data_IF_330310088839
#
_entry.id   IF_330310088839
#
_cell.length_a   1.000
_cell.length_b   1.000
_cell.length_c   1.000
_cell.angle_alpha   90.00
_cell.angle_beta   90.00
_cell.angle_gamma   90.00
#
_symmetry.space_group_name_H-M   'P 1'
#
loop_
_entity.id
_entity.type
_entity.pdbx_description
1 polymer ?
#
# COMPACT_ATOMS: atom_id res chain seq x y z
N UNK A 1 -25.56 -28.62 -65.01
CA UNK A 1 -23.74 -27.85 -64.96
C UNK A 1 -23.58 -27.31 -63.84
N UNK A 2 -23.01 -28.48 -63.13
CA UNK A 2 -21.70 -27.31 -61.98
C UNK A 2 -21.89 -26.16 -61.52
N UNK A 3 -21.41 -25.64 -60.25
CA UNK A 3 -20.65 -25.09 -59.48
C UNK A 3 -21.03 -23.76 -59.71
N UNK A 4 -20.89 -22.76 -57.80
CA UNK A 4 -19.99 -23.17 -56.51
C UNK A 4 -19.75 -21.67 -56.23
N UNK A 5 -19.99 -22.24 -54.56
CA UNK A 5 -19.72 -20.44 -53.59
C UNK A 5 -20.10 -19.18 -53.67
N UNK A 6 -20.52 -18.49 -52.81
CA UNK A 6 -20.52 -18.95 -51.36
C UNK A 6 -20.53 -18.05 -50.56
N UNK A 7 -20.71 -18.73 -48.79
CA UNK A 7 -20.37 -17.66 -47.71
C UNK A 7 -21.69 -16.41 -46.89
N UNK A 8 -22.51 -17.79 -46.27
CA UNK A 8 -22.57 -17.10 -44.44
C UNK A 8 -22.28 -15.75 -44.51
N UNK A 9 -23.14 -15.40 -43.58
CA UNK A 9 -22.70 -14.88 -42.72
C UNK A 9 -24.25 -14.04 -41.57
N UNK A 10 -23.93 -14.91 -40.78
CA UNK A 10 -25.31 -15.05 -39.56
C UNK A 10 -24.25 -14.99 -38.84
N UNK A 11 -24.56 -13.24 -38.05
CA UNK A 11 -24.47 -12.71 -36.65
C UNK A 11 -25.37 -13.68 -35.51
N UNK A 12 -24.70 -14.35 -34.58
CA UNK A 12 -25.38 -14.47 -33.50
C UNK A 12 -24.51 -13.52 -32.22
N UNK A 13 -25.98 -12.77 -31.66
CA UNK A 13 -25.57 -12.08 -30.83
C UNK A 13 -25.54 -12.69 -29.75
N UNK A 14 -24.26 -13.45 -28.96
CA UNK A 14 -24.16 -14.38 -27.92
C UNK A 14 -24.04 -12.99 -26.88
N UNK A 15 -25.58 -12.90 -25.90
CA UNK A 15 -25.29 -11.94 -25.07
C UNK A 15 -24.46 -12.79 -24.00
N UNK A 16 -23.06 -12.59 -23.67
CA UNK A 16 -22.63 -12.79 -22.73
C UNK A 16 -22.77 -12.04 -21.54
N UNK A 17 -23.28 -12.29 -20.69
CA UNK A 17 -23.34 -11.97 -19.38
C UNK A 17 -22.03 -12.29 -18.16
N UNK A 18 -21.58 -11.11 -18.00
CA UNK A 18 -20.63 -10.92 -17.42
C UNK A 18 -20.46 -11.53 -15.90
N UNK A 19 -20.92 -12.54 -15.59
CA UNK A 19 -20.75 -13.23 -14.57
C UNK A 19 -19.15 -13.48 -14.00
N UNK A 20 -19.47 -12.85 -13.19
CA UNK A 20 -17.83 -12.69 -12.65
C UNK A 20 -17.67 -14.27 -11.85
N UNK A 21 -17.17 -15.01 -12.20
CA UNK A 21 -16.67 -16.37 -11.86
C UNK A 21 -15.58 -16.05 -10.84
N UNK A 22 -16.19 -15.88 -9.29
CA UNK A 22 -15.12 -16.43 -8.31
C UNK A 22 -14.36 -17.75 -8.31
N UNK A 23 -13.51 -17.66 -9.55
CA UNK A 23 -12.56 -18.74 -8.94
C UNK A 23 -12.22 -18.88 -7.62
N UNK A 24 -12.75 -20.87 -7.57
CA UNK A 24 -12.55 -20.63 -5.74
C UNK A 24 -11.06 -20.73 -5.69
N UNK A 25 -10.70 -20.30 -4.59
CA UNK A 25 -9.39 -19.69 -4.56
C UNK A 25 -8.35 -21.06 -3.75
N UNK A 26 -7.66 -21.07 -4.41
CA UNK A 26 -6.88 -22.46 -4.19
C UNK A 26 -6.10 -21.62 -3.20
N UNK A 27 -6.07 -22.13 -2.19
CA UNK A 27 -5.32 -21.64 -1.01
C UNK A 27 -3.55 -21.77 -1.07
N UNK A 28 -3.19 -20.63 -0.78
CA UNK A 28 -1.77 -20.34 -1.02
C UNK A 28 -0.95 -20.75 0.20
N UNK A 29 -1.31 -21.18 0.61
CA UNK A 29 -0.62 -21.68 2.12
C UNK A 29 -1.26 -20.99 3.52
N UNK A 30 -1.09 -21.31 4.83
CA UNK A 30 -1.35 -20.89 5.89
C UNK A 30 -0.95 -19.75 6.26
N UNK A 31 -1.86 -18.41 6.75
CA UNK A 31 -1.47 -17.68 7.11
C UNK A 31 -0.58 -17.91 8.62
N UNK A 32 0.21 -16.77 8.81
CA UNK A 32 0.90 -16.98 10.57
C UNK A 32 0.85 -15.46 11.10
N UNK A 33 0.87 -15.67 12.35
CA UNK A 33 1.23 -13.85 12.74
C UNK A 33 2.11 -13.29 12.79
N UNK A 34 3.30 -13.89 12.20
CA UNK A 34 4.43 -13.46 11.63
C UNK A 34 4.64 -13.11 10.28
N UNK A 35 3.51 -13.24 9.54
CA UNK A 35 3.77 -12.53 8.22
C UNK A 35 3.71 -11.12 7.89
N UNK A 36 4.69 -10.67 7.18
CA UNK A 36 4.88 -9.37 6.80
C UNK A 36 3.45 -8.36 6.39
N UNK A 37 2.39 -9.26 5.85
CA UNK A 37 1.09 -8.67 6.13
C UNK A 37 0.58 -7.71 7.93
N UNK A 38 0.99 -8.76 8.64
CA UNK A 38 0.87 -8.72 9.85
C UNK A 38 1.26 -7.70 10.89
N UNK A 39 2.93 -8.23 10.37
CA UNK A 39 3.77 -6.92 10.71
C UNK A 39 3.67 -5.86 10.30
N UNK A 40 3.28 -5.54 9.28
CA UNK A 40 3.06 -4.07 8.61
C UNK A 40 1.59 -3.55 8.93
N UNK A 41 0.57 -3.98 9.92
CA UNK A 41 -0.52 -3.68 10.63
C UNK A 41 -0.83 -4.71 11.95
N UNK A 42 -0.01 -3.84 12.82
CA UNK A 42 -0.03 -4.29 14.02
C UNK A 42 -1.25 -4.48 14.79
N UNK A 43 -1.94 -3.53 14.77
CA UNK A 43 -3.49 -3.89 15.04
C UNK A 43 -4.53 -4.99 14.40
N UNK A 44 -3.90 -5.15 13.35
CA UNK A 44 -4.47 -6.22 12.21
C UNK A 44 -4.21 -6.88 12.81
N UNK A 45 -3.30 -7.61 13.46
CA UNK A 45 -2.51 -8.77 13.97
C UNK A 45 -3.03 -9.09 15.13
N UNK A 46 -3.14 -8.10 16.20
CA UNK A 46 -3.77 -8.05 17.21
C UNK A 46 -5.13 -8.77 17.33
N UNK A 47 -6.40 -7.98 15.94
CA UNK A 47 -7.71 -9.01 16.18
C UNK A 47 -8.25 -9.84 15.32
N UNK A 48 -6.87 -10.14 14.57
CA UNK A 48 -6.98 -11.20 13.66
C UNK A 48 -6.45 -12.36 14.71
N UNK A 49 -5.75 -12.51 15.88
CA UNK A 49 -5.38 -13.54 16.55
C UNK A 49 -5.24 -13.64 17.87
N UNK A 50 -5.54 -12.37 18.35
CA UNK A 50 -6.13 -12.45 20.02
C UNK A 50 -6.99 -12.18 20.35
N UNK A 51 -8.28 -11.38 19.84
CA UNK A 51 -9.23 -11.17 20.06
C UNK A 51 -10.16 -12.64 19.91
N UNK A 52 -10.67 -12.13 20.95
CA UNK A 52 -11.76 -13.79 21.58
C UNK A 52 -13.32 -13.92 20.82
N UNK A 53 -13.59 -12.97 19.94
CA UNK A 53 -14.62 -13.01 19.37
C UNK A 53 -14.22 -13.19 18.28
N UNK A 54 -12.81 -12.76 17.76
CA UNK A 54 -12.66 -13.23 16.24
C UNK A 54 -11.84 -14.65 16.32
N UNK A 55 -11.32 -14.92 17.01
CA UNK A 55 -11.34 -16.61 17.04
C UNK A 55 -12.32 -17.56 17.42
N UNK A 56 -13.61 -16.94 18.03
CA UNK A 56 -14.53 -17.56 18.00
C UNK A 56 -15.18 -17.61 16.81
N UNK A 57 -15.18 -16.82 15.85
CA UNK A 57 -16.15 -16.65 14.76
C UNK A 57 -15.97 -17.59 13.84
N UNK A 58 -16.72 -18.32 13.04
CA UNK A 58 -16.95 -19.29 12.13
C UNK A 58 -15.69 -18.85 10.94
N UNK A 59 -16.20 -17.85 10.31
CA UNK A 59 -15.49 -17.09 9.26
C UNK A 59 -14.97 -15.88 9.48
N UNK A 60 -13.15 -15.65 9.17
CA UNK A 60 -12.57 -14.52 9.73
C UNK A 60 -11.71 -14.08 8.58
N UNK A 61 -11.97 -12.97 7.93
CA UNK A 61 -11.36 -12.53 6.63
C UNK A 61 -10.46 -11.20 6.23
N UNK A 62 -9.46 -11.12 5.79
CA UNK A 62 -8.69 -9.41 5.48
C UNK A 62 -8.74 -8.99 4.43
N UNK A 63 -8.97 -8.19 4.07
CA UNK A 63 -9.05 -7.13 2.20
C UNK A 63 -8.25 -6.37 2.65
N UNK A 64 -7.19 -6.39 1.68
CA UNK A 64 -6.42 -4.62 1.39
C UNK A 64 -7.11 -4.48 -0.17
N UNK A 65 -6.19 -3.22 -0.48
CA UNK A 65 -6.28 -2.88 -1.79
C UNK A 65 -4.82 -3.22 -2.46
N UNK A 66 -4.77 -3.48 -3.90
CA UNK A 66 -4.09 -4.40 -4.41
C UNK A 66 -3.96 -3.27 -5.34
N UNK A 67 -2.57 -3.94 -6.53
CA UNK A 67 -1.67 -4.19 -6.30
C UNK A 67 -0.87 -3.66 -5.04
N UNK A 68 0.21 -4.45 -4.36
CA UNK A 68 1.31 -4.38 -3.40
C UNK A 68 1.42 -2.68 -3.06
N UNK A 69 1.30 -2.12 -4.14
CA UNK A 69 1.67 -0.73 -3.74
C UNK A 69 0.61 0.23 -2.86
N UNK A 70 -0.63 -0.20 -3.58
CA UNK A 70 -1.87 0.54 -2.48
C UNK A 70 -2.37 0.06 -1.21
N UNK A 71 -1.58 -0.71 -0.78
CA UNK A 71 -1.77 -1.38 0.76
C UNK A 71 -1.05 -0.83 1.93
N UNK A 72 -2.02 0.56 1.94
CA UNK A 72 -1.67 1.31 3.05
C UNK A 72 -2.40 1.37 4.02
N UNK A 73 -3.94 0.60 3.39
CA UNK A 73 -4.90 0.31 4.52
C UNK A 73 -5.47 -1.17 4.36
N UNK A 74 -6.07 -1.48 5.59
CA UNK A 74 -6.77 -2.61 5.52
C UNK A 74 -8.46 -2.67 6.03
N UNK A 75 -8.93 -4.01 5.75
CA UNK A 75 -10.39 -4.31 6.69
C UNK A 75 -10.76 -5.76 6.64
N UNK A 76 -10.51 -5.52 8.11
CA UNK A 76 -10.67 -7.68 8.80
C UNK A 76 -12.60 -7.33 8.33
N UNK A 77 -12.89 -8.54 8.73
CA UNK A 77 -14.37 -8.78 9.22
C UNK A 77 -14.55 -10.09 9.59
N UNK A 78 -15.36 -10.94 10.33
CA UNK A 78 -15.64 -12.28 11.21
C UNK A 78 -16.65 -12.16 11.05
N UNK A 79 -17.14 -13.63 11.31
CA UNK A 79 -18.69 -13.73 11.38
C UNK A 79 -19.57 -13.48 12.57
N UNK A 80 -20.37 -12.63 12.26
CA UNK A 80 -21.52 -12.24 13.71
C UNK A 80 -22.51 -13.31 13.40
N UNK A 81 -23.18 -13.61 14.68
CA UNK A 81 -24.69 -14.66 14.62
C UNK A 81 -24.31 -15.72 13.07
N UNK A 82 -25.71 -16.02 12.49
CA UNK A 82 -25.55 -16.92 11.20
C UNK A 82 -25.21 -16.07 9.84
N UNK A 83 -23.83 -15.40 9.74
CA UNK A 83 -23.25 -15.00 8.60
C UNK A 83 -22.68 -15.77 7.93
N UNK A 84 -22.76 -16.01 6.47
CA UNK A 84 -22.18 -17.05 5.42
C UNK A 84 -20.47 -16.51 5.51
N UNK A 85 -19.64 -16.64 4.90
CA UNK A 85 -18.25 -16.76 4.18
C UNK A 85 -18.17 -15.30 3.27
N UNK A 86 -19.96 -15.83 2.46
CA UNK A 86 -19.48 -14.64 1.51
C UNK A 86 -19.88 -13.09 1.91
N UNK A 87 -20.75 -13.07 3.36
CA UNK A 87 -20.91 -12.22 3.49
C UNK A 87 -20.36 -11.37 4.21
N UNK A 88 -19.53 -12.27 5.10
CA UNK A 88 -18.24 -11.66 5.77
C UNK A 88 -17.03 -11.03 4.74
N UNK A 89 -17.07 -11.69 3.52
CA UNK A 89 -15.94 -11.54 2.68
C UNK A 89 -16.01 -10.11 2.01
N UNK A 90 -18.02 -9.55 1.62
CA UNK A 90 -18.60 -8.79 1.27
C UNK A 90 -17.49 -7.53 2.06
N UNK A 91 -18.26 -7.93 3.49
CA UNK A 91 -18.35 -7.11 4.15
C UNK A 91 -16.77 -6.61 4.70
N UNK A 92 -15.72 -7.31 4.50
CA UNK A 92 -14.35 -6.72 4.38
C UNK A 92 -13.84 -5.54 3.22
N UNK A 93 -14.48 -5.95 1.75
CA UNK A 93 -14.28 -5.57 0.61
C UNK A 93 -15.10 -4.48 0.76
N UNK A 94 -15.75 -4.11 1.23
CA UNK A 94 -16.79 -3.07 1.25
C UNK A 94 -16.33 -1.87 2.11
N UNK A 95 -15.63 -2.27 3.30
CA UNK A 95 -14.79 -1.77 4.20
C UNK A 95 -13.68 -1.11 4.05
N UNK A 96 -13.42 -1.77 3.31
CA UNK A 96 -11.76 -1.48 2.74
C UNK A 96 -11.92 -0.43 1.50
N UNK A 97 -13.25 -0.85 0.53
CA UNK A 97 -13.17 0.20 -0.14
C UNK A 97 -13.83 1.51 0.12
N UNK A 98 -14.41 1.27 0.96
CA UNK A 98 -14.93 2.82 2.09
C UNK A 98 -13.78 3.37 2.55
N UNK A 99 -12.75 2.50 3.38
CA UNK A 99 -11.83 3.47 4.15
C UNK A 99 -10.52 3.66 3.06
N UNK A 100 -10.25 3.33 1.52
CA UNK A 100 -9.77 3.52 0.50
C UNK A 100 -10.33 5.34 -0.09
N UNK A 101 -11.69 5.10 -0.15
CA UNK A 101 -12.42 6.23 -0.53
C UNK A 101 -12.22 7.60 0.53
N UNK A 102 -12.26 7.09 1.48
CA UNK A 102 -11.91 8.31 2.78
C UNK A 102 -10.75 8.72 2.84
N UNK A 103 -9.86 8.14 2.61
CA UNK A 103 -8.57 8.05 2.59
C UNK A 103 -7.87 8.66 1.22
N UNK A 104 -8.56 8.63 -0.01
CA UNK A 104 -8.35 9.11 -1.10
C UNK A 104 -7.37 8.30 -1.46
N UNK A 105 -7.31 8.61 -3.59
CA UNK A 105 -6.68 7.69 -3.99
C UNK A 105 -4.67 7.72 -3.72
N UNK A 106 -4.07 6.81 -4.08
CA UNK A 106 -2.88 7.62 -4.30
C UNK A 106 -2.20 8.72 -4.58
N UNK A 107 -3.22 9.11 -5.35
CA UNK A 107 -3.24 10.61 -5.75
C UNK A 107 -2.28 10.36 -7.55
N UNK A 108 -1.95 11.20 -8.16
CA UNK A 108 -0.99 11.56 -9.15
C UNK A 108 -0.07 10.21 -9.50
N UNK A 109 0.54 9.95 -8.76
CA UNK A 109 1.79 9.21 -7.78
C UNK A 109 1.41 7.78 -8.74
N UNK A 110 0.51 6.75 -9.08
CA UNK A 110 -0.01 5.64 -9.22
C UNK A 110 -1.22 5.64 -10.35
N UNK A 111 -0.76 5.22 -11.58
CA UNK A 111 -1.27 5.26 -12.58
C UNK A 111 -2.14 3.66 -12.25
N UNK A 112 -2.10 3.34 -11.08
CA UNK A 112 -2.31 1.73 -10.92
C UNK A 112 -3.94 1.93 -9.64
N UNK A 113 -4.77 1.08 -10.34
CA UNK A 113 -6.18 0.87 -10.44
C UNK A 113 -6.45 -0.13 -9.00
N UNK A 114 -5.81 0.89 -8.18
CA UNK A 114 -6.26 0.23 -6.23
C UNK A 114 -7.64 -0.66 -6.42
N UNK A 115 -7.73 -1.50 -6.12
CA UNK A 115 -8.99 -2.20 -5.85
C UNK A 115 -8.87 -2.89 -4.13
N UNK A 116 -10.11 -3.26 -3.59
CA UNK A 116 -9.87 -3.80 -2.57
C UNK A 116 -10.14 -5.72 -3.09
N UNK A 117 -9.73 -6.57 -2.43
CA UNK A 117 -9.47 -7.42 -2.37
C UNK A 117 -9.24 -8.17 -1.28
N UNK A 118 -9.91 -9.66 -0.98
CA UNK A 118 -9.89 -10.68 0.29
C UNK A 118 -8.61 -11.17 -0.32
N UNK A 119 -7.78 -11.30 0.84
CA UNK A 119 -6.43 -12.21 0.91
C UNK A 119 -6.16 -12.58 1.73
N UNK A 120 -6.92 -13.01 2.83
CA UNK A 120 -6.50 -14.19 3.70
C UNK A 120 -8.34 -14.71 4.33
N UNK A 121 -8.32 -15.41 3.83
CA UNK A 121 -10.04 -15.96 4.62
C UNK A 121 -9.53 -17.43 5.13
N UNK A 122 -10.25 -17.70 6.96
CA UNK A 122 -10.16 -18.95 7.46
C UNK A 122 -8.53 -18.86 7.62
N UNK A 123 -7.89 -18.57 7.80
CA UNK A 123 -6.10 -18.73 8.17
C UNK A 123 -5.62 -18.61 6.77
N UNK A 124 -6.39 -19.01 5.82
CA UNK A 124 -5.56 -19.46 4.02
C UNK A 124 -5.61 -17.98 3.37
N UNK A 125 -4.03 -17.59 2.73
CA UNK A 125 -4.24 -17.19 1.76
C UNK A 125 -5.23 -17.46 0.73
N UNK A 126 -5.65 -16.31 0.19
CA UNK A 126 -6.50 -16.41 -1.22
C UNK A 126 -6.00 -15.56 -2.52
N UNK A 127 -4.76 -15.27 -2.25
CA UNK A 127 -3.65 -14.60 -3.21
C UNK A 127 -2.50 -14.73 -3.06
N UNK A 128 -1.71 -15.13 -3.95
CA UNK A 128 -0.10 -15.35 -3.80
C UNK A 128 0.45 -14.49 -2.75
N UNK A 129 1.47 -15.42 -2.12
CA UNK A 129 1.90 -14.40 -0.65
C UNK A 129 2.97 -13.11 -1.59
N UNK A 130 3.67 -13.89 -2.24
CA UNK A 130 4.74 -12.67 -3.20
C UNK A 130 3.79 -11.04 -3.78
N UNK A 131 2.55 -11.04 -3.91
CA UNK A 131 1.81 -10.39 -4.01
C UNK A 131 1.71 -8.79 -3.00
N UNK A 132 1.64 -9.48 -1.54
CA UNK A 132 1.16 -9.03 -0.58
C UNK A 132 1.98 -8.16 -0.11
N UNK A 133 1.61 -7.03 0.76
CA UNK A 133 2.75 -5.97 1.16
C UNK A 133 3.99 -6.81 2.28
N UNK A 134 4.80 -5.76 2.36
CA UNK A 134 5.82 -6.22 3.14
C UNK A 134 6.24 -5.23 3.70
N UNK A 135 6.88 -5.03 5.12
CA UNK A 135 7.05 -3.92 6.25
C UNK A 135 8.11 -2.74 5.08
N UNK A 136 9.00 -3.18 4.56
CA UNK A 136 10.21 -2.70 3.48
C UNK A 136 9.74 -2.18 2.23
N UNK A 137 8.67 -1.74 2.20
CA UNK A 137 7.79 -0.68 1.46
C UNK A 137 6.80 0.20 1.22
N UNK A 138 6.65 1.74 1.20
CA UNK A 138 5.70 2.33 1.62
C UNK A 138 5.31 3.18 0.51
N UNK A 139 3.94 3.93 0.07
CA UNK A 139 4.13 5.08 -0.60
C UNK A 139 4.56 6.00 0.05
N UNK A 140 5.62 6.89 -0.90
CA UNK A 140 6.46 8.10 -0.53
C UNK A 140 5.51 9.54 -1.63
N UNK A 141 5.95 10.86 -0.55
CA UNK A 141 5.61 12.09 -1.40
C UNK A 141 7.41 12.80 -0.46
N UNK A 142 7.83 13.01 -1.86
CA UNK A 142 8.30 14.53 -1.27
C UNK A 142 8.55 15.46 -1.75
N UNK A 143 8.04 16.64 -1.10
CA UNK A 143 7.78 17.94 -0.46
C UNK A 143 9.22 18.90 -0.76
N UNK A 144 9.66 19.88 -1.99
CA UNK A 144 10.81 20.52 -1.55
C UNK A 144 10.43 21.95 -2.40
N UNK A 145 11.46 22.81 -2.37
CA UNK A 145 11.68 24.02 -3.15
C UNK A 145 13.10 24.03 -4.25
N UNK A 146 12.33 23.78 -5.30
CA UNK A 146 13.46 23.83 -6.68
C UNK A 146 14.42 25.14 -6.51
N UNK A 147 15.34 25.31 -7.21
CA UNK A 147 16.54 26.40 -6.87
C UNK A 147 15.74 27.67 -7.39
N UNK A 148 14.68 27.76 -8.37
CA UNK A 148 13.96 28.96 -8.37
C UNK A 148 12.98 29.44 -7.34
N UNK A 149 12.81 28.11 -6.50
CA UNK A 149 12.51 28.74 -5.00
C UNK A 149 10.66 28.34 -5.13
N UNK A 150 9.95 27.55 -6.55
CA UNK A 150 8.78 27.07 -6.67
C UNK A 150 8.54 25.77 -6.09
N UNK A 151 7.68 25.19 -5.22
CA UNK A 151 7.58 24.21 -4.51
C UNK A 151 7.36 22.99 -5.30
N UNK A 152 7.95 22.39 -5.35
CA UNK A 152 7.44 21.20 -6.32
C UNK A 152 7.48 19.28 -5.59
N UNK A 153 7.02 18.73 -5.61
CA UNK A 153 6.57 17.16 -5.30
C UNK A 153 6.99 16.02 -6.56
N UNK A 154 7.70 15.29 -5.40
CA UNK A 154 8.18 14.16 -6.35
C UNK A 154 6.94 12.89 -5.42
N UNK A 155 6.82 11.98 -6.16
CA UNK A 155 6.21 10.94 -5.59
C UNK A 155 6.84 9.43 -6.12
N UNK A 156 6.66 8.20 -5.59
CA UNK A 156 6.90 7.26 -5.90
C UNK A 156 6.42 6.58 -4.53
N UNK A 157 7.30 5.12 -4.70
CA UNK A 157 7.15 4.01 -3.59
C UNK A 157 8.60 3.58 -2.91
N UNK A 158 8.80 4.39 -1.66
CA UNK A 158 9.83 3.65 -0.79
C UNK A 158 9.99 2.26 -0.60
N UNK A 159 11.36 2.43 -0.36
CA UNK A 159 11.92 0.56 0.02
C UNK A 159 12.58 0.75 0.85
N UNK A 160 12.56 -0.05 1.65
CA UNK A 160 13.35 -0.35 2.89
C UNK A 160 14.21 -1.63 2.84
N UNK A 161 15.71 -1.67 3.23
CA UNK A 161 16.55 -2.64 3.68
C UNK A 161 16.21 -3.63 4.58
N UNK A 162 15.98 -2.98 5.25
CA UNK A 162 15.96 -3.55 7.37
C UNK A 162 14.25 -2.45 7.41
N UNK A 163 14.20 -2.64 9.20
CA UNK A 163 12.92 -2.13 9.88
C UNK A 163 13.63 -0.82 10.32
N UNK A 164 12.79 0.44 9.78
CA UNK A 164 13.29 1.67 10.98
C UNK A 164 12.86 1.67 12.19
N UNK A 165 13.59 2.01 13.10
CA UNK A 165 13.66 1.90 14.94
C UNK A 165 13.76 0.41 15.40
N UNK A 166 14.00 -0.12 14.55
CA UNK A 166 14.74 -1.62 14.73
C UNK A 166 16.42 -1.39 14.49
N UNK A 167 16.80 -1.49 13.76
CA UNK A 167 18.35 -1.17 12.97
C UNK A 167 18.33 -0.40 12.95
N UNK A 168 19.91 -0.12 13.59
CA UNK A 168 20.53 1.11 14.05
C UNK A 168 20.60 2.07 12.39
N UNK A 169 20.50 1.65 11.36
CA UNK A 169 20.69 2.25 10.25
C UNK A 169 20.07 1.20 9.22
N UNK A 170 19.44 2.01 8.59
CA UNK A 170 18.46 1.66 7.57
C UNK A 170 18.47 2.40 6.29
N UNK A 171 19.21 1.73 4.93
CA UNK A 171 18.82 2.27 3.29
C UNK A 171 17.78 2.11 3.02
N UNK A 172 17.44 3.25 1.92
CA UNK A 172 15.95 3.06 1.42
C UNK A 172 16.41 4.21 0.21
N UNK A 173 15.45 3.39 -0.97
CA UNK A 173 15.17 3.61 -2.16
C UNK A 173 13.60 4.48 -2.38
N UNK A 174 13.88 5.23 -3.19
CA UNK A 174 12.58 5.60 -4.20
C UNK A 174 12.57 5.11 -5.38
N UNK A 175 11.27 4.37 -5.68
CA UNK A 175 11.30 4.32 -7.30
C UNK A 175 10.22 5.31 -7.82
N UNK A 176 9.71 5.91 -8.61
CA UNK A 176 9.16 6.77 -9.37
C UNK A 176 8.03 5.79 -9.88
N UNK A 177 6.51 6.32 -10.22
CA UNK A 177 5.63 6.03 -10.90
C UNK A 177 5.87 4.93 -11.95
N UNK A 178 7.10 5.32 -12.94
CA UNK A 178 7.90 4.33 -13.93
C UNK A 178 8.66 3.00 -13.69
N UNK A 179 8.50 2.94 -12.36
CA UNK A 179 9.98 2.09 -11.61
C UNK A 179 11.29 2.37 -11.97
N UNK A 180 11.48 3.82 -12.24
CA UNK A 180 12.82 4.17 -12.33
C UNK A 180 13.24 4.65 -10.78
N UNK A 181 14.09 4.30 -10.50
CA UNK A 181 14.81 4.40 -8.97
C UNK A 181 15.22 5.82 -9.47
N UNK A 182 14.86 7.01 -8.17
CA UNK A 182 14.79 8.40 -8.26
C UNK A 182 16.15 8.81 -7.39
N UNK A 183 15.41 8.38 -5.87
CA UNK A 183 16.50 8.73 -4.79
C UNK A 183 16.61 7.04 -4.17
N UNK A 184 18.33 7.60 -3.47
CA UNK A 184 18.97 6.46 -2.67
C UNK A 184 19.23 7.53 -1.03
N UNK A 185 19.01 6.98 -0.18
CA UNK A 185 19.15 7.05 1.08
C UNK A 185 19.05 6.12 2.52
N UNK A 186 19.21 7.01 3.69
CA UNK A 186 19.87 6.08 5.35
C UNK A 186 18.29 7.13 6.12
N UNK A 187 18.05 6.37 6.88
CA UNK A 187 17.51 6.38 8.36
C UNK A 187 18.75 5.74 9.37
N UNK A 188 19.05 6.80 9.99
CA UNK A 188 19.88 6.27 11.38
C UNK A 188 18.67 6.51 12.83
N UNK A 189 18.73 5.75 13.50
CA UNK A 189 17.81 5.58 14.29
C UNK A 189 18.54 6.64 15.80
N UNK A 190 17.87 7.89 16.44
CA UNK A 190 18.86 8.10 17.64
C UNK A 190 17.25 7.28 18.45
N UNK A 191 16.49 7.09 18.24
CA UNK A 191 15.28 6.21 19.10
C UNK A 191 14.25 5.42 18.31
N UNK A 192 13.58 4.63 18.87
CA UNK A 192 12.40 4.09 18.24
C UNK A 192 11.34 4.22 17.21
N UNK A 193 11.18 5.54 17.35
CA UNK A 193 10.33 6.55 16.66
C UNK A 193 10.85 8.05 15.92
N UNK A 194 12.60 8.01 16.19
CA UNK A 194 13.14 8.94 15.83
C UNK A 194 14.67 8.66 15.37
N UNK A 195 14.90 10.65 14.33
CA UNK A 195 16.32 10.14 14.19
C UNK A 195 16.55 10.96 12.86
N UNK A 196 18.08 10.85 12.24
CA UNK A 196 18.31 11.40 11.31
C UNK A 196 18.26 10.37 10.34
N UNK A 197 18.10 10.87 8.85
CA UNK A 197 17.68 11.09 7.50
C UNK A 197 18.86 11.50 6.69
N UNK A 198 19.17 11.23 5.63
CA UNK A 198 19.54 11.51 4.62
C UNK A 198 19.13 11.18 3.02
N UNK A 199 18.99 11.74 2.17
CA UNK A 199 18.87 11.46 0.86
C UNK A 199 19.76 12.47 -0.50
N UNK A 200 19.65 11.72 -1.25
CA UNK A 200 20.02 12.35 -2.67
C UNK A 200 19.20 11.36 -3.76
N UNK A 201 18.62 12.54 -4.37
CA UNK A 201 18.03 11.81 -5.63
C UNK A 201 18.40 12.88 -7.20
N UNK A 202 18.24 11.54 -8.14
CA UNK A 202 18.13 12.23 -9.38
C UNK A 202 19.81 12.30 -9.50
N UNK A 203 20.73 11.27 -9.21
CA UNK A 203 22.05 11.44 -9.42
C UNK A 203 22.96 12.00 -8.75
N UNK A 204 22.64 12.74 -7.39
CA UNK A 204 22.99 13.83 -6.72
C UNK A 204 22.75 15.27 -7.12
N UNK A 205 21.78 15.22 -7.74
CA UNK A 205 21.24 16.67 -8.23
C UNK A 205 20.84 17.41 -7.18
N UNK A 206 20.16 16.63 -5.90
CA UNK A 206 19.07 17.05 -5.36
C UNK A 206 19.25 16.19 -4.12
N UNK A 207 19.95 16.44 -2.94
CA UNK A 207 19.94 16.09 -1.50
C UNK A 207 19.42 16.87 -0.53
N UNK A 208 19.03 15.73 0.13
CA UNK A 208 18.72 16.92 1.74
C UNK A 208 18.78 15.62 2.77
N UNK A 209 19.38 16.45 3.72
CA UNK A 209 19.65 16.17 5.68
C UNK A 209 18.48 16.58 6.40
N UNK A 210 18.35 15.48 7.43
CA UNK A 210 17.66 16.41 8.81
C UNK A 210 17.42 14.93 9.65
N UNK A 211 15.67 15.67 10.16
CA UNK A 211 15.70 14.38 11.31
C UNK A 211 13.79 13.68 10.63
N UNK A 212 13.91 12.45 11.14
CA UNK A 212 12.17 12.00 10.80
C UNK A 212 12.12 11.35 12.09
N UNK A 213 10.67 11.75 12.07
CA UNK A 213 9.39 10.84 12.96
C UNK A 213 8.75 9.59 12.22
N UNK A 214 9.10 8.61 13.23
CA UNK A 214 7.61 7.90 13.12
C UNK A 214 5.86 8.40 13.78
N UNK A 215 5.35 8.20 13.45
CA UNK A 215 3.84 8.70 13.60
C UNK A 215 3.05 7.25 13.74
N UNK A 216 2.44 7.10 14.60
CA UNK A 216 1.35 6.12 14.94
C UNK A 216 0.33 6.16 14.93
N UNK A 217 -0.69 5.43 14.40
CA UNK A 217 -2.22 6.09 14.08
C UNK A 217 -2.49 7.75 13.44
N UNK A 218 -3.78 7.47 12.45
CA UNK A 218 -4.47 8.80 12.49
C UNK A 218 -3.82 9.63 11.39
N UNK A 219 -3.54 9.86 9.71
CA UNK A 219 -5.03 8.18 9.64
C UNK A 219 -4.58 7.09 9.60
N UNK A 220 -2.78 6.97 9.15
CA UNK A 220 -2.54 5.66 9.33
C UNK A 220 -0.91 6.19 9.92
N UNK A 221 -0.41 4.78 10.19
CA UNK A 221 0.85 5.09 10.23
C UNK A 221 2.00 5.44 9.11
N UNK A 222 2.38 6.37 9.96
CA UNK A 222 3.57 6.91 8.65
C UNK A 222 4.77 7.23 9.02
N UNK A 223 6.16 7.94 8.45
CA UNK A 223 7.11 8.27 8.94
C UNK A 223 7.27 9.92 8.38
N UNK A 224 7.69 10.80 9.16
CA UNK A 224 7.93 12.23 8.58
C UNK A 224 8.89 12.67 8.43
N UNK A 225 9.88 12.63 7.28
CA UNK A 225 11.27 13.30 7.66
C UNK A 225 11.47 14.97 7.37
N UNK A 226 12.04 15.77 7.92
CA UNK A 226 11.87 16.53 7.61
C UNK A 226 13.33 17.32 7.30
N UNK A 227 13.74 18.34 6.47
CA UNK A 227 15.26 18.77 6.44
C UNK A 227 15.69 19.44 5.78
N UNK A 228 16.66 19.90 5.05
CA UNK A 228 16.78 20.67 4.32
C UNK A 228 17.57 20.63 3.34
N UNK A 229 17.98 21.37 2.31
CA UNK A 229 19.38 21.02 1.02
C UNK A 229 19.74 21.64 1.01
N UNK A 230 21.32 21.43 0.85
CA UNK A 230 22.37 21.79 0.25
C UNK A 230 22.23 23.34 0.49
N UNK A 231 21.44 24.16 0.07
CA UNK A 231 21.23 25.44 -0.25
C UNK A 231 20.58 26.09 0.89
N UNK A 232 19.75 25.36 1.90
CA UNK A 232 19.01 25.43 2.80
C UNK A 232 17.41 25.73 2.35
N UNK A 233 17.16 25.11 1.42
CA UNK A 233 15.77 24.75 1.17
C UNK A 233 14.71 23.53 1.25
N UNK A 234 13.96 24.17 2.73
CA UNK A 234 13.11 23.03 2.81
C UNK A 234 12.64 22.25 2.43
N UNK A 235 13.00 20.86 2.95
CA UNK A 235 12.30 19.39 2.37
C UNK A 235 11.53 18.50 3.46
N UNK A 236 10.51 18.00 2.87
CA UNK A 236 9.63 17.04 3.51
C UNK A 236 9.34 16.19 2.85
N UNK A 237 9.61 15.00 3.36
CA UNK A 237 9.17 13.54 3.14
C UNK A 237 8.32 12.70 3.75
N UNK A 238 7.19 12.27 3.10
CA UNK A 238 6.57 11.13 4.41
C UNK A 238 6.00 9.93 3.64
N UNK A 239 6.59 9.25 4.17
CA UNK A 239 6.36 7.68 3.66
C UNK A 239 5.07 6.91 4.35
N UNK A 240 3.93 6.30 3.74
CA UNK A 240 3.28 5.64 4.45
C UNK A 240 1.52 6.09 3.96
N UNK A 241 1.56 7.32 3.77
CA UNK A 241 0.36 8.18 3.39
C UNK A 241 0.12 8.40 1.46
N UNK A 242 -1.18 8.69 1.38
CA UNK A 242 -1.34 8.47 -0.06
C UNK A 242 -0.90 9.93 -0.06
N UNK A 243 -0.89 10.56 -1.71
CA UNK A 243 0.13 11.75 -2.04
C UNK A 243 -0.66 12.70 -1.74
N UNK A 244 -2.08 12.79 -1.70
CA UNK A 244 -3.28 13.86 -1.11
C UNK A 244 -2.97 14.29 0.00
N UNK A 245 -3.23 13.24 1.00
CA UNK A 245 -3.25 13.26 2.47
C UNK A 245 -1.86 13.66 2.72
N UNK A 246 -0.60 13.45 2.38
CA UNK A 246 0.26 13.76 2.50
C UNK A 246 0.84 15.26 2.49
N UNK A 247 0.47 15.37 0.87
CA UNK A 247 0.33 16.97 0.45
C UNK A 247 -0.54 18.09 1.40
N UNK A 248 -1.81 17.67 2.18
CA UNK A 248 -2.58 18.48 3.16
C UNK A 248 -2.10 18.45 3.90
N UNK A 249 -1.19 17.48 4.74
CA UNK A 249 -0.94 17.53 5.85
C UNK A 249 0.65 17.77 5.99
N UNK A 250 1.46 17.35 5.07
CA UNK A 250 2.96 18.05 5.48
C UNK A 250 3.52 18.85 3.75
N UNK A 251 2.73 18.94 2.90
CA UNK A 251 3.12 20.16 1.91
C UNK A 251 3.36 21.44 1.81
N UNK A 252 2.75 21.79 3.11
CA UNK A 252 3.26 23.05 3.53
C UNK A 252 4.52 23.56 3.77
N UNK A 253 5.68 23.89 2.91
CA UNK A 253 7.30 24.07 2.92
C UNK A 253 7.59 25.25 2.30
#
# INVERSE_FOLDING_TARGET
MNRIFGLFLLATVALTSVAWAQTAAQSQGKAERRDAIFLRFPEMAQRYWENTETNAASHKVVAVPMPRQCTFVYADSYSKNQMSESEVQQLAVSNCNRKLAELGPLGENYSVDCRCQVVISDEHYVVPRNTLPTESYGPVSIFYRDPTGNVARLNGLARYGALIGRDRSVTFNVDNSRGERVCDGTFTNDGPANGRFSMSCFGGKFGSNGTYQSKTGSPNDHIIARGHTGQGQPVSMVIGLPAQLAGGLYGGI
#
